data_IF_753620469624
#
_entry.id   IF_753620469624
#
_cell.length_a   1.000
_cell.length_b   1.000
_cell.length_c   1.000
_cell.angle_alpha   90.00
_cell.angle_beta   90.00
_cell.angle_gamma   90.00
#
_symmetry.space_group_name_H-M   'P 1'
#
loop_
_entity.id
_entity.type
_entity.pdbx_description
1 polymer ?
#
# COMPACT_ATOMS: atom_id res chain seq x y z
N UNK A 1 26.68 -30.81 -47.08
CA UNK A 1 25.13 -30.87 -47.42
C UNK A 1 24.16 -31.23 -46.08
N UNK A 2 23.36 -30.33 -45.80
CA UNK A 2 22.18 -30.64 -44.63
C UNK A 2 22.36 -29.87 -43.59
N UNK A 3 22.63 -28.62 -43.31
CA UNK A 3 22.27 -27.57 -42.33
C UNK A 3 20.65 -26.63 -42.72
N UNK A 4 20.36 -26.65 -43.38
CA UNK A 4 19.18 -25.88 -43.59
C UNK A 4 17.88 -26.35 -43.02
N UNK A 5 18.04 -27.34 -43.02
CA UNK A 5 16.87 -28.38 -42.54
C UNK A 5 16.29 -28.29 -41.10
N UNK A 6 17.38 -28.53 -40.39
CA UNK A 6 17.25 -28.11 -38.76
C UNK A 6 16.78 -26.62 -37.96
N UNK A 7 16.94 -25.98 -38.72
CA UNK A 7 16.76 -24.55 -38.93
C UNK A 7 14.86 -24.21 -38.62
N UNK A 8 14.57 -25.11 -39.76
CA UNK A 8 12.55 -24.95 -40.27
C UNK A 8 12.32 -25.34 -39.06
N UNK A 9 13.02 -26.58 -38.03
CA UNK A 9 11.83 -27.34 -37.94
C UNK A 9 12.06 -26.94 -36.30
N UNK A 10 13.18 -26.17 -36.06
CA UNK A 10 13.48 -25.21 -34.47
C UNK A 10 12.43 -24.02 -34.71
N UNK A 11 11.65 -23.13 -35.71
CA UNK A 11 11.02 -22.15 -36.00
C UNK A 11 9.72 -22.62 -35.71
N UNK A 12 9.26 -23.90 -36.30
CA UNK A 12 8.08 -24.07 -36.00
C UNK A 12 7.62 -24.53 -34.83
N UNK A 13 8.57 -25.20 -33.95
CA UNK A 13 8.62 -25.27 -32.50
C UNK A 13 8.16 -24.08 -31.79
N UNK A 14 8.89 -23.39 -31.92
CA UNK A 14 8.20 -22.18 -31.56
C UNK A 14 7.17 -21.43 -31.79
N UNK A 15 6.11 -21.27 -32.69
CA UNK A 15 5.13 -20.86 -33.21
C UNK A 15 3.86 -21.71 -32.68
N UNK A 16 4.14 -23.08 -31.95
CA UNK A 16 3.04 -23.55 -31.39
C UNK A 16 2.68 -23.31 -29.98
N UNK A 17 3.59 -23.01 -29.00
CA UNK A 17 3.34 -22.47 -27.73
C UNK A 17 3.13 -21.02 -27.57
N UNK A 18 2.05 -20.60 -28.07
CA UNK A 18 0.91 -19.30 -28.13
C UNK A 18 -0.34 -20.31 -28.08
N UNK A 19 -0.19 -21.03 -26.85
CA UNK A 19 -1.58 -21.56 -26.31
C UNK A 19 -1.94 -20.01 -26.09
N UNK A 20 -3.74 -20.00 -26.62
CA UNK A 20 -4.41 -19.58 -26.55
C UNK A 20 -5.03 -19.56 -24.38
N UNK A 21 -4.36 -18.61 -23.59
CA UNK A 21 -4.71 -18.81 -22.39
C UNK A 21 -5.75 -18.53 -22.12
N UNK A 22 -6.56 -19.70 -22.42
CA UNK A 22 -8.24 -19.61 -22.15
C UNK A 22 -8.58 -19.37 -20.85
N UNK A 23 -9.03 -18.30 -20.29
CA UNK A 23 -9.16 -17.43 -18.69
C UNK A 23 -10.04 -18.76 -18.34
N UNK A 24 -8.82 -18.67 -17.44
CA UNK A 24 -9.57 -20.01 -16.17
C UNK A 24 -10.86 -19.97 -15.52
N UNK A 25 -11.62 -20.78 -15.18
CA UNK A 25 -13.05 -20.03 -14.47
C UNK A 25 -12.15 -19.82 -12.95
N UNK A 26 -12.53 -18.99 -12.46
CA UNK A 26 -12.25 -18.65 -11.12
C UNK A 26 -13.10 -18.78 -9.70
N UNK A 27 -13.17 -19.65 -8.96
CA UNK A 27 -13.54 -19.73 -8.12
C UNK A 27 -13.24 -18.88 -7.25
N UNK A 28 -14.11 -18.49 -6.00
CA UNK A 28 -13.62 -17.52 -4.76
C UNK A 28 -12.92 -18.10 -3.83
N UNK A 29 -12.60 -19.90 -3.88
CA UNK A 29 -11.15 -19.94 -3.27
C UNK A 29 -9.83 -19.60 -3.65
N UNK A 30 -9.75 -19.41 -5.13
CA UNK A 30 -8.70 -19.90 -5.92
C UNK A 30 -8.39 -18.22 -6.04
N UNK A 31 -9.52 -16.95 -6.23
CA UNK A 31 -9.65 -15.91 -5.93
C UNK A 31 -8.68 -15.17 -4.59
N UNK A 32 -8.92 -15.45 -3.70
CA UNK A 32 -8.79 -15.28 -2.60
C UNK A 32 -7.02 -16.02 -2.47
N UNK A 33 -6.58 -17.13 -2.95
CA UNK A 33 -5.03 -17.62 -3.17
C UNK A 33 -4.45 -16.50 -3.92
N UNK A 34 -4.67 -16.00 -5.23
CA UNK A 34 -4.13 -15.14 -5.62
C UNK A 34 -3.99 -13.31 -5.39
N UNK A 35 -5.50 -13.62 -4.56
CA UNK A 35 -5.16 -11.67 -3.74
C UNK A 35 -3.86 -11.76 -2.49
N UNK A 36 -3.95 -13.18 -2.05
CA UNK A 36 -2.45 -13.27 -0.78
C UNK A 36 -1.38 -12.97 -1.29
N UNK A 37 -1.35 -13.97 -2.54
CA UNK A 37 -0.07 -13.79 -3.71
C UNK A 37 0.13 -12.90 -3.98
N UNK A 38 -0.23 -12.08 -4.69
CA UNK A 38 -0.03 -10.99 -5.35
C UNK A 38 -0.48 -9.52 -4.55
N UNK A 39 -0.92 -9.61 -3.32
CA UNK A 39 -1.17 -7.92 -2.94
C UNK A 39 -0.17 -7.96 -1.90
N UNK A 40 0.45 -6.22 -2.80
CA UNK A 40 1.35 -5.62 -2.18
C UNK A 40 1.02 -4.99 -0.60
N UNK A 41 -0.36 -4.75 -0.26
CA UNK A 41 -0.60 -4.49 0.77
C UNK A 41 0.19 -5.28 1.80
N UNK A 42 -0.61 -6.95 1.40
CA UNK A 42 -0.25 -7.76 2.75
C UNK A 42 1.31 -7.79 2.48
N UNK A 43 2.15 -7.89 1.50
CA UNK A 43 3.50 -7.86 1.67
C UNK A 43 3.74 -6.70 2.64
N UNK A 44 3.44 -5.56 2.18
CA UNK A 44 4.17 -4.08 2.94
C UNK A 44 3.91 -4.43 4.60
N UNK A 45 2.39 -4.98 4.65
CA UNK A 45 2.41 -5.25 6.17
C UNK A 45 3.04 -6.44 6.61
N UNK A 46 3.42 -7.32 6.17
CA UNK A 46 4.38 -8.71 6.69
C UNK A 46 6.01 -7.52 6.50
N UNK A 47 6.42 -6.94 5.42
CA UNK A 47 7.42 -6.56 6.07
C UNK A 47 8.07 -5.78 6.98
N UNK A 48 6.47 -4.92 7.15
CA UNK A 48 6.65 -4.28 8.73
C UNK A 48 6.60 -4.47 9.63
N UNK A 49 5.85 -6.09 10.22
CA UNK A 49 5.84 -6.98 11.16
C UNK A 49 7.48 -7.25 11.23
N UNK A 50 8.20 -7.65 10.07
CA UNK A 50 9.63 -8.17 10.08
C UNK A 50 10.31 -6.83 10.61
N UNK A 51 9.85 -5.85 9.92
CA UNK A 51 10.94 -4.45 10.91
C UNK A 51 10.70 -4.22 12.26
N UNK A 52 9.45 -4.36 12.84
CA UNK A 52 9.22 -4.04 14.10
C UNK A 52 9.94 -5.79 15.00
N UNK A 53 10.28 -6.37 14.29
CA UNK A 53 11.14 -7.61 14.62
C UNK A 53 12.00 -7.21 14.82
N UNK A 54 12.92 -6.50 13.88
CA UNK A 54 14.67 -6.34 13.80
C UNK A 54 14.76 -5.51 14.54
N UNK A 55 13.82 -3.89 14.64
CA UNK A 55 13.76 -3.14 15.84
C UNK A 55 14.22 -3.71 17.35
N UNK A 56 13.41 -4.78 17.77
CA UNK A 56 13.56 -5.44 18.86
C UNK A 56 14.30 -6.09 19.39
N UNK A 57 15.04 -6.88 17.86
CA UNK A 57 16.63 -7.66 18.54
C UNK A 57 17.35 -6.81 18.74
N UNK A 58 17.80 -5.40 17.78
CA UNK A 58 18.42 -4.53 18.37
C UNK A 58 18.08 -3.75 19.75
N UNK A 59 16.90 -3.54 20.11
CA UNK A 59 16.85 -3.10 21.58
C UNK A 59 17.23 -4.10 22.21
N UNK A 60 16.79 -5.45 22.32
CA UNK A 60 17.31 -6.69 23.39
C UNK A 60 18.93 -6.15 23.25
N UNK A 61 19.82 -5.84 22.58
CA UNK A 61 21.50 -5.35 22.64
C UNK A 61 21.43 -4.11 23.25
N UNK A 62 20.75 -2.95 23.98
CA UNK A 62 20.87 -2.09 24.08
C UNK A 62 21.80 -1.70 25.55
N UNK A 63 21.40 -2.86 26.54
CA UNK A 63 21.80 -2.94 27.79
C UNK A 63 23.16 -3.23 27.99
N UNK A 64 23.95 -4.05 26.55
CA UNK A 64 25.08 -4.20 26.59
C UNK A 64 26.43 -3.36 26.31
N UNK A 65 27.58 -3.53 26.41
CA UNK A 65 28.71 -2.68 25.46
C UNK A 65 28.60 -2.53 24.13
N UNK A 66 28.24 -1.23 23.87
CA UNK A 66 28.49 -0.39 22.73
C UNK A 66 29.98 -0.33 22.53
N UNK A 67 30.62 -0.62 21.70
CA UNK A 67 32.00 -0.17 21.08
C UNK A 67 32.06 0.62 19.28
N UNK A 68 32.15 1.66 19.45
CA UNK A 68 31.80 2.69 17.97
C UNK A 68 33.13 3.21 17.71
N UNK A 69 33.79 3.29 16.73
CA UNK A 69 34.76 3.43 15.76
C UNK A 69 34.37 4.31 15.25
N UNK A 70 35.37 5.75 15.03
CA UNK A 70 34.61 7.00 14.41
C UNK A 70 35.98 7.45 13.64
N UNK A 71 36.14 7.32 12.02
CA UNK A 71 37.27 8.30 11.82
C UNK A 71 36.73 9.39 10.83
N UNK A 72 37.16 10.87 10.94
CA UNK A 72 36.87 11.63 10.42
C UNK A 72 38.24 12.29 10.19
N UNK A 73 37.82 13.47 8.95
CA UNK A 73 38.89 14.50 8.92
C UNK A 73 38.38 15.83 9.36
N UNK A 74 39.26 16.10 10.09
CA UNK A 74 38.88 17.73 10.95
C UNK A 74 40.08 18.39 9.68
N UNK A 75 38.96 19.73 9.15
CA UNK A 75 39.76 21.00 8.77
C UNK A 75 39.58 22.21 9.50
N UNK A 76 39.81 22.81 9.99
CA UNK A 76 39.86 24.28 10.86
C UNK A 76 40.86 24.57 11.21
N UNK A 77 40.59 26.20 10.61
CA UNK A 77 41.36 26.94 11.35
C UNK A 77 40.81 28.06 12.08
N UNK A 78 41.43 28.15 13.24
CA UNK A 78 40.90 29.60 14.01
C UNK A 78 42.47 30.52 14.29
N UNK A 79 41.62 31.70 13.97
CA UNK A 79 42.46 32.63 13.76
C UNK A 79 41.99 33.93 15.57
N UNK A 80 42.99 34.15 15.55
CA UNK A 80 42.72 34.80 17.30
C UNK A 80 43.50 35.98 17.01
N UNK A 81 43.20 36.91 16.63
CA UNK A 81 43.62 38.81 16.57
C UNK A 81 43.02 39.78 17.87
N UNK A 82 44.02 39.78 18.58
CA UNK A 82 43.64 40.53 19.54
C UNK A 82 44.59 41.68 19.57
N UNK A 83 44.35 42.53 19.31
CA UNK A 83 44.78 44.46 19.22
C UNK A 83 44.57 44.86 20.30
N UNK A 84 44.96 45.27 21.51
CA UNK A 84 44.56 45.95 22.77
C UNK A 84 45.51 47.28 22.84
N UNK A 85 45.31 48.71 22.38
CA UNK A 85 45.93 49.45 22.49
C UNK A 85 45.79 50.13 24.29
N UNK A 86 47.32 50.11 24.47
CA UNK A 86 47.34 50.35 26.45
C UNK A 86 47.62 51.80 26.41
N UNK A 87 46.50 52.97 27.19
CA UNK A 87 47.05 54.05 26.98
C UNK A 87 48.83 54.26 27.59
N UNK A 88 49.62 54.90 27.44
CA UNK A 88 50.72 54.81 28.26
C UNK A 88 50.74 56.01 29.26
N UNK A 89 50.75 55.86 30.55
CA UNK A 89 50.34 56.63 31.56
C UNK A 89 51.62 57.51 31.91
N UNK A 90 52.51 57.50 30.99
CA UNK A 90 53.42 58.66 31.13
C UNK A 90 53.43 59.34 29.59
N UNK A 91 52.52 59.42 28.53
CA UNK A 91 52.42 60.19 27.75
C UNK A 91 52.61 61.70 28.51
N UNK A 92 52.97 62.83 28.19
CA UNK A 92 53.19 64.04 28.94
C UNK A 92 53.64 64.43 29.69
N UNK A 93 54.73 63.57 30.44
CA UNK A 93 55.34 64.17 31.36
C UNK A 93 56.60 65.00 30.82
N UNK A 94 57.12 65.85 31.47
CA UNK A 94 58.48 66.75 31.25
C UNK A 94 59.73 66.02 31.13
N UNK A 95 59.40 64.80 30.06
CA UNK A 95 61.07 64.17 29.84
C UNK A 95 61.68 64.78 28.60
N UNK A 96 62.84 64.87 28.50
CA UNK A 96 63.57 65.39 27.22
C UNK A 96 62.98 64.36 25.88
N UNK A 97 62.34 63.25 26.14
CA UNK A 97 62.23 62.44 24.83
C UNK A 97 60.38 62.18 24.74
N UNK A 98 60.47 62.43 23.44
CA UNK A 98 58.97 62.33 23.31
C UNK A 98 58.08 60.52 23.56
N UNK A 99 57.73 60.21 24.35
CA UNK A 99 57.34 58.76 24.24
C UNK A 99 55.43 58.54 23.94
N UNK A 100 55.72 57.72 23.29
CA UNK A 100 54.59 57.15 22.15
C UNK A 100 53.07 57.44 23.36
N UNK A 101 52.48 58.24 23.05
CA UNK A 101 50.77 58.17 23.76
C UNK A 101 49.90 56.78 24.30
N UNK A 102 50.43 55.88 23.50
CA UNK A 102 49.93 54.08 23.62
C UNK A 102 50.78 53.35 23.03
N UNK A 103 50.91 52.18 23.60
CA UNK A 103 51.62 50.77 23.56
C UNK A 103 50.45 49.90 22.60
N UNK A 104 50.54 49.44 21.73
CA UNK A 104 50.09 48.27 21.05
C UNK A 104 50.62 47.14 21.09
N UNK A 105 49.52 46.33 22.17
CA UNK A 105 49.97 44.77 22.17
C UNK A 105 49.25 43.84 21.05
N UNK A 106 49.88 43.47 20.57
CA UNK A 106 49.06 42.45 19.16
C UNK A 106 49.51 41.25 19.47
N UNK A 107 48.36 40.15 19.91
CA UNK A 107 48.37 38.80 19.35
C UNK A 107 47.88 38.49 18.29
N UNK A 108 48.45 37.66 17.81
CA UNK A 108 48.10 37.41 16.56
C UNK A 108 48.70 35.57 16.32
N UNK A 109 46.98 35.07 16.93
CA UNK A 109 47.99 33.20 17.02
C UNK A 109 46.94 33.04 15.82
N UNK A 110 47.57 31.84 14.84
CA UNK A 110 46.68 31.54 13.79
C UNK A 110 47.06 29.47 13.81
N UNK A 111 45.38 29.09 14.87
CA UNK A 111 45.88 27.63 14.99
C UNK A 111 45.54 27.23 13.57
N UNK A 112 45.54 26.27 13.14
CA UNK A 112 45.38 25.61 11.77
C UNK A 112 45.48 23.79 12.72
N UNK A 113 44.13 23.50 12.95
CA UNK A 113 43.91 22.14 13.11
C UNK A 113 43.86 21.32 11.18
N UNK A 114 44.39 20.38 10.93
CA UNK A 114 44.30 19.30 10.19
C UNK A 114 44.94 18.22 9.92
N UNK A 115 43.87 16.69 10.13
CA UNK A 115 44.47 15.78 9.54
C UNK A 115 43.29 14.90 10.22
N UNK A 116 43.72 13.65 9.88
CA UNK A 116 42.65 12.62 9.87
C UNK A 116 42.38 12.18 11.73
N UNK A 117 41.38 12.23 12.27
CA UNK A 117 40.94 11.72 13.72
C UNK A 117 40.09 10.43 13.65
N UNK A 118 40.88 9.48 14.40
CA UNK A 118 40.24 7.87 14.84
C UNK A 118 40.11 8.38 16.40
N UNK A 119 39.05 7.50 16.29
CA UNK A 119 38.51 7.37 17.72
C UNK A 119 37.57 6.24 18.08
N UNK A 120 38.14 5.36 19.39
CA UNK A 120 37.23 4.14 19.57
C UNK A 120 36.90 4.86 20.92
N UNK A 121 35.60 4.66 20.70
CA UNK A 121 34.63 4.44 22.34
C UNK A 121 33.75 3.79 22.26
N UNK A 122 33.99 2.98 23.74
CA UNK A 122 32.96 2.04 23.99
C UNK A 122 32.02 2.54 25.72
N UNK A 123 31.52 2.72 25.32
CA UNK A 123 29.90 2.84 26.16
C UNK A 123 29.29 1.89 26.91
N UNK A 124 28.97 1.44 27.73
CA UNK A 124 28.30 0.75 28.69
C UNK A 124 27.44 1.19 30.13
N UNK A 125 25.89 1.29 29.43
CA UNK A 125 24.93 1.54 30.67
C UNK A 125 24.95 0.70 31.81
N UNK A 126 24.84 1.23 32.46
CA UNK A 126 25.21 0.17 34.14
C UNK A 126 24.29 0.69 34.54
N UNK A 127 23.26 1.60 34.66
CA UNK A 127 22.06 1.91 35.05
C UNK A 127 21.51 3.17 34.63
N UNK A 128 20.10 2.96 34.15
CA UNK A 128 19.38 3.73 33.18
C UNK A 128 17.72 4.29 33.72
N UNK A 129 18.13 3.75 35.04
CA UNK A 129 16.90 3.94 35.82
C UNK A 129 15.23 3.47 35.19
N UNK A 130 15.68 1.47 34.76
CA UNK A 130 14.54 1.63 34.13
C UNK A 130 13.86 1.48 32.01
N UNK A 131 14.79 2.44 31.59
CA UNK A 131 14.46 3.28 30.75
C UNK A 131 14.70 2.05 29.69
N UNK A 132 15.57 1.45 29.72
CA UNK A 132 16.30 0.54 28.94
C UNK A 132 15.21 -0.73 28.79
N UNK A 133 15.00 -1.49 29.72
CA UNK A 133 13.76 -2.04 30.08
C UNK A 133 12.22 -1.88 29.29
N UNK A 134 11.69 -0.70 29.64
CA UNK A 134 10.66 0.18 29.21
C UNK A 134 10.37 -0.03 27.59
N UNK A 135 12.24 0.23 27.25
CA UNK A 135 11.76 0.13 25.22
C UNK A 135 11.78 -0.70 25.35
N UNK A 136 12.92 -1.69 25.69
CA UNK A 136 12.67 -2.63 25.20
C UNK A 136 11.04 -3.82 25.39
N UNK A 137 10.30 -3.69 26.44
CA UNK A 137 8.82 -3.93 26.43
C UNK A 137 8.24 -3.34 25.50
N UNK A 138 8.21 -2.33 25.61
CA UNK A 138 7.74 -1.28 24.63
C UNK A 138 7.65 -1.61 22.70
N UNK A 139 9.09 -2.52 22.43
CA UNK A 139 9.17 -2.75 21.20
C UNK A 139 8.58 -3.98 20.97
N UNK A 140 8.29 -4.98 22.36
CA UNK A 140 7.51 -5.99 21.97
C UNK A 140 5.78 -5.78 21.97
N UNK A 141 5.45 -5.06 22.25
CA UNK A 141 4.01 -4.41 21.83
C UNK A 141 3.90 -3.74 20.98
N UNK A 142 5.30 -2.68 20.28
CA UNK A 142 4.84 -2.81 18.64
C UNK A 142 5.13 -3.89 18.09
N UNK A 143 5.95 -5.10 18.11
CA UNK A 143 5.40 -6.24 17.29
C UNK A 143 4.37 -6.78 17.35
N UNK A 144 3.57 -6.66 18.74
CA UNK A 144 2.10 -7.25 18.80
C UNK A 144 1.54 -6.39 17.77
N UNK A 145 1.50 -5.47 18.01
CA UNK A 145 0.74 -4.08 17.13
C UNK A 145 0.37 -4.37 15.78
N UNK A 146 2.13 -4.54 15.27
CA UNK A 146 2.49 -5.06 14.14
C UNK A 146 1.76 -6.25 13.04
N UNK A 147 1.58 -7.46 13.91
CA UNK A 147 0.94 -8.62 14.03
C UNK A 147 -0.61 -8.70 13.57
N UNK A 148 -1.48 -7.85 14.88
CA UNK A 148 -2.58 -7.22 14.87
C UNK A 148 -3.17 -6.66 13.33
N UNK A 149 -2.35 -5.68 13.35
CA UNK A 149 -2.88 -4.75 11.92
C UNK A 149 -2.28 -5.46 10.59
N UNK A 150 -1.56 -6.50 10.56
CA UNK A 150 -1.69 -7.19 8.98
C UNK A 150 -2.69 -8.38 9.52
N UNK A 151 -3.27 -9.08 10.77
CA UNK A 151 -4.22 -9.63 10.60
C UNK A 151 -5.50 -8.56 10.22
N UNK A 152 -5.97 -7.64 10.67
CA UNK A 152 -6.79 -6.14 10.30
C UNK A 152 -6.66 -6.19 8.92
N UNK A 153 -5.53 -5.91 8.60
CA UNK A 153 -5.21 -6.08 6.90
C UNK A 153 -5.81 -7.13 5.72
N UNK A 154 -5.94 -8.30 6.45
CA UNK A 154 -5.76 -9.75 5.65
C UNK A 154 -7.85 -9.22 5.69
N UNK A 155 -8.20 -9.44 6.78
CA UNK A 155 -9.64 -9.38 7.13
C UNK A 155 -10.41 -8.18 6.00
N UNK A 156 -9.49 -6.87 6.33
CA UNK A 156 -10.04 -5.82 5.63
C UNK A 156 -10.15 -6.74 3.88
N UNK A 157 -9.10 -6.96 3.14
CA UNK A 157 -9.15 -7.47 1.47
C UNK A 157 -10.02 -8.54 1.64
N UNK A 158 -10.17 -9.77 2.42
CA UNK A 158 -11.17 -11.03 2.47
C UNK A 158 -12.15 -10.21 2.43
N UNK A 159 -12.72 -9.14 2.90
CA UNK A 159 -14.00 -8.56 3.26
C UNK A 159 -14.27 -8.11 1.55
N UNK A 160 -13.27 -6.71 0.96
CA UNK A 160 -13.46 -6.60 0.13
C UNK A 160 -13.40 -7.22 -1.33
N UNK A 161 -12.62 -8.47 -0.82
CA UNK A 161 -12.36 -9.35 -2.35
C UNK A 161 -14.22 -10.24 -2.28
N UNK A 162 -14.94 -10.44 -1.43
CA UNK A 162 -16.00 -10.62 -0.92
C UNK A 162 -17.29 -9.63 -1.84
N UNK A 163 -16.70 -8.57 -1.37
CA UNK A 163 -17.71 -7.66 -2.17
C UNK A 163 -17.47 -7.65 -3.26
N UNK A 164 -16.59 -7.40 -4.11
CA UNK A 164 -16.19 -7.06 -5.64
C UNK A 164 -16.57 -8.70 -6.22
N UNK A 165 -16.21 -9.91 -5.69
CA UNK A 165 -16.67 -11.02 -6.33
C UNK A 165 -17.84 -11.01 -6.63
N UNK A 166 -18.67 -10.91 -5.59
CA UNK A 166 -20.00 -11.20 -5.75
C UNK A 166 -20.96 -10.01 -6.03
N UNK A 167 -20.30 -9.38 -5.70
CA UNK A 167 -20.85 -7.77 -6.32
C UNK A 167 -20.87 -8.04 -7.97
N UNK A 168 -19.52 -8.45 -8.89
CA UNK A 168 -19.62 -8.87 -9.69
C UNK A 168 -20.05 -9.96 -10.59
N UNK A 169 -20.33 -11.05 -9.57
CA UNK A 169 -21.34 -12.09 -10.30
C UNK A 169 -22.95 -12.04 -10.13
N UNK A 170 -22.91 -10.69 -9.60
CA UNK A 170 -24.95 -9.72 -9.25
C UNK A 170 -24.77 -9.07 -10.62
N UNK A 171 -23.89 -8.22 -10.98
CA UNK A 171 -23.92 -7.63 -12.05
C UNK A 171 -24.08 -8.10 -13.42
N UNK A 172 -23.24 -8.99 -13.14
CA UNK A 172 -23.49 -10.10 -14.46
C UNK A 172 -24.75 -11.20 -14.60
N UNK A 173 -25.43 -10.64 -13.65
CA UNK A 173 -26.62 -11.73 -13.75
C UNK A 173 -27.98 -10.83 -13.87
N UNK A 174 -27.40 -9.64 -13.35
CA UNK A 174 -28.57 -8.25 -13.75
C UNK A 174 -28.28 -8.31 -16.10
N UNK A 175 -27.32 -7.98 -15.33
CA UNK A 175 -26.93 -7.61 -17.26
C UNK A 175 -27.56 -8.85 -18.26
N UNK A 176 -27.52 -10.21 -17.41
CA UNK A 176 -28.29 -11.44 -18.56
C UNK A 176 -29.48 -11.12 -18.24
N UNK A 177 -30.18 -10.74 -17.25
CA UNK A 177 -31.99 -10.90 -16.75
C UNK A 177 -32.09 -9.66 -17.91
N UNK A 178 -31.38 -8.32 -17.98
CA UNK A 178 -31.73 -7.05 -18.87
C UNK A 178 -31.57 -7.84 -20.69
N UNK A 179 -31.20 -8.36 -20.80
CA UNK A 179 -30.40 -8.78 -22.20
C UNK A 179 -32.15 -9.61 -22.57
N UNK A 180 -32.30 -10.46 -21.18
CA UNK A 180 -33.67 -11.57 -21.81
C UNK A 180 -34.75 -11.05 -22.07
N UNK A 181 -34.86 -9.58 -20.82
CA UNK A 181 -35.93 -8.72 -21.28
C UNK A 181 -35.91 -7.90 -22.27
N UNK A 182 -35.05 -7.84 -22.88
CA UNK A 182 -35.11 -6.92 -24.04
C UNK A 182 -35.38 -7.61 -25.32
N UNK A 183 -34.76 -8.92 -25.23
CA UNK A 183 -35.05 -10.22 -26.12
C UNK A 183 -36.40 -10.47 -26.20
N UNK A 184 -37.39 -10.46 -25.14
CA UNK A 184 -38.79 -10.77 -24.99
C UNK A 184 -39.27 -9.26 -26.03
N UNK A 185 -38.95 -8.14 -25.41
CA UNK A 185 -39.56 -7.14 -25.61
C UNK A 185 -39.50 -6.28 -27.85
N UNK A 186 -38.47 -7.25 -28.23
CA UNK A 186 -38.42 -7.02 -29.42
C UNK A 186 -39.02 -8.22 -29.95
N UNK A 187 -39.28 -9.28 -29.15
CA UNK A 187 -40.48 -9.82 -30.08
C UNK A 187 -41.86 -9.54 -29.74
N UNK A 188 -41.82 -8.54 -29.24
CA UNK A 188 -43.25 -8.12 -28.70
C UNK A 188 -43.42 -7.06 -29.56
N UNK A 189 -42.24 -6.40 -30.21
CA UNK A 189 -42.54 -4.93 -31.02
C UNK A 189 -42.42 -5.84 -32.02
N UNK A 190 -42.02 -6.98 -32.89
CA UNK A 190 -42.12 -7.74 -33.95
C UNK A 190 -43.62 -8.51 -34.46
N UNK A 191 -43.87 -8.58 -33.32
CA UNK A 191 -45.39 -8.94 -33.56
C UNK A 191 -46.41 -7.63 -33.31
N UNK A 192 -46.51 -6.49 -32.73
CA UNK A 192 -46.94 -5.35 -32.91
C UNK A 192 -46.93 -4.76 -34.17
N UNK A 193 -45.45 -5.13 -34.66
CA UNK A 193 -45.53 -4.37 -36.34
C UNK A 193 -46.30 -5.04 -37.78
N UNK A 194 -46.39 -6.48 -37.28
CA UNK A 194 -47.33 -7.55 -37.98
C UNK A 194 -48.58 -7.48 -37.38
N UNK A 195 -49.14 -7.14 -36.70
CA UNK A 195 -50.36 -6.66 -36.32
C UNK A 195 -50.73 -5.38 -37.22
N UNK A 196 -49.95 -4.19 -36.91
CA UNK A 196 -50.51 -2.98 -37.42
C UNK A 196 -50.27 -2.99 -38.66
N UNK A 197 -49.80 -3.89 -39.73
CA UNK A 197 -50.32 -4.00 -40.81
C UNK A 197 -51.18 -4.63 -41.50
N UNK A 198 -51.52 -5.65 -40.36
CA UNK A 198 -52.96 -6.36 -40.61
C UNK A 198 -53.94 -5.70 -40.61
N UNK A 199 -53.97 -4.20 -39.78
CA UNK A 199 -55.17 -3.02 -39.23
C UNK A 199 -55.78 -3.40 -37.60
N UNK A 200 -55.20 -4.45 -37.06
CA UNK A 200 -55.59 -5.01 -36.08
C UNK A 200 -55.01 -4.07 -35.00
N UNK A 201 -54.19 -3.48 -35.17
CA UNK A 201 -53.82 -2.11 -33.89
C UNK A 201 -53.06 -0.98 -34.63
N UNK A 202 -53.19 0.59 -33.99
CA UNK A 202 -53.20 1.49 -34.55
C UNK A 202 -51.75 1.78 -34.56
N UNK A 203 -50.84 3.20 -35.47
CA UNK A 203 -49.57 3.30 -35.28
C UNK A 203 -49.26 3.59 -33.89
N UNK A 204 -50.04 4.83 -33.52
CA UNK A 204 -50.22 5.33 -31.84
C UNK A 204 -49.40 3.72 -30.93
N UNK A 205 -49.93 2.60 -30.98
CA UNK A 205 -49.74 1.50 -30.22
C UNK A 205 -48.31 0.93 -30.18
N UNK A 206 -48.10 0.46 -32.06
CA UNK A 206 -46.70 0.09 -31.89
C UNK A 206 -46.09 1.20 -31.99
N UNK A 207 -46.44 2.30 -31.80
CA UNK A 207 -45.45 3.40 -31.02
C UNK A 207 -44.78 3.19 -29.76
N UNK A 208 -46.42 2.99 -28.89
CA UNK A 208 -45.54 2.93 -27.47
C UNK A 208 -45.24 1.81 -27.25
N UNK A 209 -45.30 0.44 -28.21
CA UNK A 209 -44.38 -1.08 -27.81
C UNK A 209 -42.90 -0.33 -28.13
N UNK A 210 -42.82 0.18 -28.84
CA UNK A 210 -41.20 0.68 -29.32
C UNK A 210 -40.63 1.76 -28.45
N UNK A 211 -41.29 2.35 -27.73
CA UNK A 211 -41.07 3.29 -26.89
C UNK A 211 -40.60 2.40 -25.69
N UNK A 212 -41.38 1.43 -24.91
CA UNK A 212 -41.12 0.11 -24.47
C UNK A 212 -39.46 -0.28 -24.30
N UNK A 213 -39.60 -1.08 -25.69
CA UNK A 213 -38.61 -1.63 -26.10
C UNK A 213 -37.28 -0.85 -26.06
N UNK A 214 -37.16 0.49 -26.29
CA UNK A 214 -36.49 1.51 -26.30
C UNK A 214 -35.72 1.62 -25.15
N UNK A 215 -36.37 2.14 -23.89
CA UNK A 215 -36.35 1.62 -22.52
C UNK A 215 -35.83 0.79 -22.01
N UNK A 216 -36.28 -0.37 -22.56
CA UNK A 216 -35.41 -1.66 -22.24
C UNK A 216 -34.34 -1.80 -22.64
N UNK A 217 -33.89 -1.47 -23.81
CA UNK A 217 -32.34 -1.43 -24.31
C UNK A 217 -31.27 -0.34 -23.49
N UNK A 218 -32.39 0.58 -23.25
CA UNK A 218 -30.99 1.87 -22.23
C UNK A 218 -30.72 1.02 -21.14
N UNK A 219 -32.03 0.16 -20.41
CA UNK A 219 -31.86 -0.51 -19.08
C UNK A 219 -30.56 -1.37 -19.22
N UNK A 220 -30.64 -2.39 -20.03
CA UNK A 220 -29.84 -3.21 -21.05
C UNK A 220 -28.01 -2.85 -21.16
N UNK A 221 -27.92 -1.63 -21.82
CA UNK A 221 -26.60 -0.89 -21.94
C UNK A 221 -26.11 -0.29 -20.55
N UNK A 222 -26.97 0.12 -19.62
CA UNK A 222 -26.36 0.05 -18.50
C UNK A 222 -26.19 -0.49 -17.52
N UNK A 223 -26.61 -1.57 -17.80
CA UNK A 223 -26.68 -2.94 -16.94
C UNK A 223 -25.40 -3.83 -17.12
N UNK A 224 -25.11 -3.41 -19.02
CA UNK A 224 -23.71 -3.77 -19.51
C UNK A 224 -22.44 -3.06 -19.09
N UNK A 225 -22.86 -2.15 -19.19
CA UNK A 225 -21.70 -0.73 -18.21
C UNK A 225 -21.38 -0.97 -16.94
N UNK A 226 -22.20 -1.04 -15.87
CA UNK A 226 -22.28 -1.62 -14.92
C UNK A 226 -21.36 -3.19 -14.56
N UNK A 227 -21.85 -3.95 -15.12
CA UNK A 227 -21.39 -5.56 -15.15
C UNK A 227 -19.88 -4.96 -15.46
N UNK A 228 -19.23 -4.65 -16.76
CA UNK A 228 -18.03 -4.14 -17.10
C UNK A 228 -17.34 -3.45 -15.73
N UNK A 229 -17.73 -2.47 -15.61
CA UNK A 229 -17.25 -1.56 -14.22
C UNK A 229 -16.95 -2.26 -13.07
N UNK A 230 -18.05 -3.39 -12.98
CA UNK A 230 -17.41 -4.68 -11.61
C UNK A 230 -16.43 -5.51 -11.98
N UNK A 231 -16.20 -5.99 -12.66
CA UNK A 231 -15.00 -6.42 -13.70
C UNK A 231 -14.04 -6.11 -13.39
N UNK A 232 -14.44 -4.90 -13.93
CA UNK A 232 -12.62 -4.30 -13.71
C UNK A 232 -12.38 -3.95 -12.66
N UNK A 233 -12.86 -3.64 -11.53
CA UNK A 233 -12.68 -3.28 -10.07
C UNK A 233 -12.47 -4.54 -9.31
N UNK A 234 -12.95 -6.05 -9.54
CA UNK A 234 -12.33 -6.98 -9.21
C UNK A 234 -10.76 -7.54 -9.77
N UNK A 235 -11.05 -7.08 -11.18
CA UNK A 235 -9.41 -7.37 -12.26
C UNK A 235 -8.59 -6.62 -11.43
N UNK A 236 -8.52 -4.93 -11.11
CA UNK A 236 -7.65 -4.42 -10.53
C UNK A 236 -7.35 -5.10 -8.72
N UNK A 237 -8.58 -5.33 -8.09
CA UNK A 237 -8.03 -6.33 -7.05
C UNK A 237 -6.93 -7.42 -6.80
N UNK A 238 -7.46 -8.22 -7.66
CA UNK A 238 -6.53 -9.08 -7.74
C UNK A 238 -5.50 -9.37 -8.92
N UNK A 239 -5.00 -8.01 -9.23
CA UNK A 239 -3.97 -7.71 -10.39
C UNK A 239 -3.78 -8.87 -11.37
N UNK A 240 -5.04 -8.98 -11.91
CA UNK A 240 -5.07 -10.04 -13.50
C UNK A 240 -5.93 -9.40 -14.20
N UNK A 241 -6.04 -8.80 -15.38
CA UNK A 241 -7.17 -8.67 -16.12
C UNK A 241 -7.94 -9.70 -17.13
N UNK A 242 -7.65 -10.90 -17.27
CA UNK A 242 -7.68 -12.10 -17.95
C UNK A 242 -8.14 -13.50 -16.83
N UNK A 243 -9.08 -13.03 -15.96
CA UNK A 243 -10.16 -14.00 -15.05
C UNK A 243 -11.10 -14.29 -16.51
N UNK A 244 -11.48 -16.11 -15.97
CA UNK A 244 -12.03 -16.85 -16.71
C UNK A 244 -13.55 -15.91 -16.28
N UNK A 245 -14.90 -17.28 -16.16
CA UNK A 245 -16.03 -16.98 -15.65
C UNK A 245 -15.92 -16.95 -14.14
N UNK A 246 -16.97 -16.58 -13.58
CA UNK A 246 -16.65 -16.91 -11.96
C UNK A 246 -17.66 -17.70 -11.66
N UNK A 247 -16.87 -18.77 -10.37
CA UNK A 247 -18.00 -20.17 -10.65
C UNK A 247 -18.60 -20.60 -9.20
N UNK A 248 -18.04 -19.96 -8.02
CA UNK A 248 -18.63 -19.96 -6.57
C UNK A 248 -20.30 -19.22 -7.04
N UNK A 249 -21.06 -19.66 -6.77
CA UNK A 249 -22.75 -19.82 -6.75
C UNK A 249 -22.93 -18.33 -5.91
N UNK A 250 -23.89 -17.19 -6.39
CA UNK A 250 -24.40 -16.80 -5.18
C UNK A 250 -25.11 -17.77 -4.30
N UNK A 251 -24.92 -17.37 -3.09
CA UNK A 251 -25.87 -18.10 -2.22
C UNK A 251 -26.79 -17.14 -1.49
N UNK A 252 -27.81 -17.30 -0.55
CA UNK A 252 -28.30 -16.95 0.31
C UNK A 252 -28.56 -17.91 1.54
N UNK A 253 -28.09 -17.11 2.99
CA UNK A 253 -28.21 -17.78 3.98
C UNK A 253 -29.97 -17.45 4.73
N UNK A 254 -30.53 -19.06 4.54
CA UNK A 254 -31.58 -19.12 4.72
C UNK A 254 -31.71 -19.80 6.47
N UNK A 255 -30.88 -19.10 6.94
CA UNK A 255 -31.36 -19.23 8.77
C UNK A 255 -30.93 -18.02 9.41
N UNK A 256 -31.73 -18.03 10.77
CA UNK A 256 -31.99 -16.60 11.65
C UNK A 256 -30.86 -16.25 11.81
N UNK A 257 -30.24 -14.81 11.54
CA UNK A 257 -29.00 -14.64 12.56
C UNK A 257 -29.02 -14.71 13.82
N UNK A 258 -28.36 -14.99 14.53
CA UNK A 258 -27.70 -15.21 15.82
C UNK A 258 -27.84 -13.84 16.52
N UNK A 259 -28.09 -14.57 17.90
CA UNK A 259 -28.62 -12.43 18.91
C UNK A 259 -27.52 -11.82 18.75
N UNK A 260 -27.93 -10.69 18.38
CA UNK A 260 -26.47 -9.50 18.52
C UNK A 260 -25.45 -10.10 19.49
N UNK A 261 -26.02 -9.95 21.18
CA UNK A 261 -24.76 -11.15 22.12
C UNK A 261 -23.95 -11.43 21.64
N UNK A 262 -24.23 -12.50 20.94
CA UNK A 262 -23.35 -13.42 20.45
C UNK A 262 -22.24 -12.56 19.39
N UNK A 263 -22.86 -11.28 18.84
CA UNK A 263 -21.60 -10.65 17.60
C UNK A 263 -20.75 -10.08 18.39
N UNK A 264 -21.49 -9.66 19.17
CA UNK A 264 -20.60 -8.43 20.28
C UNK A 264 -19.66 -8.94 21.06
N UNK A 265 -20.20 -10.56 22.04
CA UNK A 265 -19.11 -11.08 22.65
C UNK A 265 -18.14 -11.42 21.12
N UNK A 266 -18.37 -12.05 20.09
CA UNK A 266 -17.36 -12.94 19.30
C UNK A 266 -16.35 -11.63 18.48
N UNK A 267 -16.68 -10.03 18.39
CA UNK A 267 -16.30 -9.06 18.24
C UNK A 267 -15.72 -8.85 19.03
N UNK A 268 -15.51 -8.79 20.54
CA UNK A 268 -14.47 -8.24 21.45
C UNK A 268 -13.54 -9.31 22.13
N UNK A 269 -13.78 -10.65 21.93
CA UNK A 269 -12.84 -11.45 21.55
C UNK A 269 -11.68 -11.95 20.28
N UNK A 270 -12.08 -11.49 19.39
CA UNK A 270 -11.55 -12.00 18.03
C UNK A 270 -11.42 -10.58 17.22
N UNK A 271 -11.44 -9.79 17.30
CA UNK A 271 -11.46 -8.21 15.95
C UNK A 271 -9.87 -7.47 16.24
N UNK A 272 -9.58 -8.16 14.83
CA UNK A 272 -7.45 -7.52 15.71
C UNK A 272 -7.37 -5.92 15.49
N UNK A 273 -8.72 -5.04 15.22
CA UNK A 273 -8.57 -3.90 15.24
C UNK A 273 -8.45 -3.34 16.96
N UNK A 274 -9.74 -4.04 17.92
CA UNK A 274 -9.22 -3.74 19.24
C UNK A 274 -8.03 -4.49 19.74
N UNK A 275 -7.61 -5.26 19.04
CA UNK A 275 -5.90 -6.63 19.43
C UNK A 275 -4.93 -4.97 19.00
N UNK A 276 -5.30 -4.74 17.85
CA UNK A 276 -4.14 -3.17 17.55
C UNK A 276 -4.40 -1.81 18.71
N UNK A 277 -5.45 -1.76 19.55
CA UNK A 277 -5.21 -0.63 20.26
C UNK A 277 -5.11 -1.31 21.97
N UNK A 278 -5.29 -2.26 21.77
CA UNK A 278 -4.96 -3.52 23.27
C UNK A 278 -3.41 -2.92 23.35
N UNK A 279 -2.88 -3.55 22.58
CA UNK A 279 -0.85 -3.29 22.50
C UNK A 279 -0.64 -1.91 22.13
N UNK A 280 -1.32 -0.88 21.79
CA UNK A 280 -0.91 0.65 22.20
C UNK A 280 -1.28 0.84 23.16
N UNK A 281 -2.05 0.51 23.96
CA UNK A 281 -2.17 0.76 25.23
C UNK A 281 -1.15 0.58 26.61
#
# INVERSE_FOLDING_TARGET
>A
MNKPIQLAFAALALCAAQQCSAALPLSFPVARDWLYERSDKLKASEEQVQSKRETQKSLETLGGPTVTLQAMQIAGQKKIDIDKSIPNPLAGAPLPIQLPGSFSVGVHEKMSLNGPRVAATATWPIYTGGKISAMQDASKYAVDEAVAQKRADSEDLDAQLAGYYFGTQLALSVERLQKDMLNHQDQELAKAKKFEKQGMISKIERMSVQVQRDNRNREYLKAKDNAKVARLQLARLLRDEEFGKLTTPLFVLNRPLEPLKYWVDTALASNPQIAVIQAKA
#
